data_IF_848640688577
#
_entry.id   IF_848640688577
#
_cell.length_a   1.000
_cell.length_b   1.000
_cell.length_c   1.000
_cell.angle_alpha   90.00
_cell.angle_beta   90.00
_cell.angle_gamma   90.00
#
_symmetry.space_group_name_H-M   'P 1'
#
loop_
_entity.id
_entity.type
_entity.pdbx_description
1 polymer ?
#
# COMPACT_ATOMS: atom_id res chain seq x y z
N UNK A 1 45.08 1.66 10.78
CA UNK A 1 45.74 0.58 10.38
C UNK A 1 45.03 0.26 8.97
N UNK A 2 46.14 -0.33 7.94
CA UNK A 2 46.07 -1.05 6.79
C UNK A 2 45.82 -0.51 6.19
N UNK A 3 46.77 -0.49 5.18
CA UNK A 3 46.85 0.36 3.56
C UNK A 3 45.66 -0.69 2.65
N UNK A 4 45.12 -0.01 2.09
CA UNK A 4 44.08 0.00 1.56
C UNK A 4 43.94 -0.85 0.38
N UNK A 5 44.45 -2.16 0.08
CA UNK A 5 45.02 -2.78 -1.17
C UNK A 5 43.38 -2.51 -2.25
N UNK A 6 44.02 -1.87 -3.37
CA UNK A 6 42.83 -1.63 -4.24
C UNK A 6 42.37 -3.32 -5.06
N UNK A 7 43.11 -3.97 -5.07
CA UNK A 7 42.80 -5.10 -5.88
C UNK A 7 42.45 -6.16 -4.59
N UNK A 8 42.16 -6.03 -3.33
CA UNK A 8 41.68 -6.91 -2.57
C UNK A 8 39.91 -7.24 -2.98
N UNK A 9 39.97 -8.54 -2.95
CA UNK A 9 38.68 -9.24 -3.00
C UNK A 9 37.70 -9.22 -1.97
N UNK A 10 36.30 -8.21 -1.91
CA UNK A 10 35.76 -8.43 -0.82
C UNK A 10 34.17 -8.92 -1.41
N UNK A 11 34.06 -9.52 0.01
CA UNK A 11 32.71 -10.09 0.08
C UNK A 11 31.59 -9.35 0.22
N UNK A 12 30.21 -9.88 0.41
CA UNK A 12 29.12 -8.97 0.38
C UNK A 12 29.24 -8.54 1.66
N UNK A 13 29.31 -9.36 2.94
CA UNK A 13 29.67 -9.31 4.43
C UNK A 13 30.42 -7.95 5.04
N UNK A 14 32.11 -8.19 4.11
CA UNK A 14 32.65 -7.07 3.89
C UNK A 14 32.25 -5.73 3.11
N UNK A 15 31.90 -5.99 2.30
CA UNK A 15 31.07 -4.76 1.59
C UNK A 15 30.10 -3.79 2.43
N UNK A 16 29.08 -4.93 2.91
CA UNK A 16 28.46 -4.33 3.85
C UNK A 16 29.17 -3.48 5.07
N UNK A 17 30.01 -4.26 5.79
CA UNK A 17 30.85 -3.65 6.92
C UNK A 17 31.74 -2.41 6.52
N UNK A 18 32.08 -2.11 5.27
CA UNK A 18 32.98 -1.40 4.90
C UNK A 18 32.26 -0.34 4.00
N UNK A 19 31.45 -0.35 3.65
CA UNK A 19 30.73 0.25 3.13
C UNK A 19 29.41 1.03 2.99
N UNK A 20 28.42 -0.33 4.23
CA UNK A 20 27.44 -0.58 4.78
C UNK A 20 26.37 -0.59 4.09
N UNK A 21 26.58 -0.99 2.85
CA UNK A 21 25.44 -1.78 2.26
C UNK A 21 25.03 -3.34 2.12
N UNK A 22 23.79 -3.39 2.58
CA UNK A 22 23.82 -4.94 2.81
C UNK A 22 23.36 -5.93 1.72
N UNK A 23 23.96 -7.47 1.95
CA UNK A 23 24.29 -7.86 1.23
C UNK A 23 22.93 -8.55 0.13
N UNK A 24 21.60 -8.70 0.57
CA UNK A 24 20.84 -8.66 -0.52
C UNK A 24 20.50 -6.96 -1.15
N UNK A 25 20.74 -6.20 -0.73
CA UNK A 25 20.50 -4.68 -1.34
C UNK A 25 22.02 -5.27 -2.25
N UNK A 26 23.13 -5.45 -2.34
CA UNK A 26 24.30 -5.45 -3.64
C UNK A 26 23.72 -6.86 -4.19
N UNK A 27 23.21 -7.83 -3.91
CA UNK A 27 22.31 -9.18 -4.90
C UNK A 27 21.78 -8.11 -5.76
N UNK A 28 20.48 -7.43 -5.48
CA UNK A 28 19.37 -6.90 -6.35
C UNK A 28 20.65 -5.77 -7.31
N UNK A 29 21.45 -4.93 -6.75
CA UNK A 29 21.65 -3.92 -7.48
C UNK A 29 22.85 -4.64 -9.05
N UNK A 30 23.48 -5.91 -8.57
CA UNK A 30 24.19 -6.65 -9.87
C UNK A 30 22.82 -7.53 -10.19
N UNK A 31 21.12 -7.80 -10.08
CA UNK A 31 20.56 -8.66 -10.81
C UNK A 31 19.85 -7.54 -11.80
N UNK A 32 20.08 -6.25 -11.22
CA UNK A 32 19.52 -4.77 -12.16
C UNK A 32 20.72 -4.26 -12.98
N UNK A 33 22.20 -4.99 -12.90
CA UNK A 33 23.21 -4.36 -13.24
C UNK A 33 22.94 -3.52 -14.79
N UNK A 34 22.49 -3.76 -15.64
CA UNK A 34 21.91 -3.12 -16.84
C UNK A 34 21.13 -1.65 -16.69
N UNK A 35 20.42 -1.69 -15.81
CA UNK A 35 20.07 -0.07 -15.31
C UNK A 35 20.89 0.70 -14.18
N UNK A 36 21.31 0.13 -13.55
CA UNK A 36 22.49 0.33 -12.28
C UNK A 36 23.26 0.44 -12.42
N UNK A 37 24.45 0.02 -13.01
CA UNK A 37 25.66 0.03 -13.72
C UNK A 37 26.65 -0.41 -12.49
N UNK A 38 25.83 -1.70 -11.94
CA UNK A 38 26.80 -2.49 -10.64
C UNK A 38 27.97 -3.20 -11.62
N UNK A 39 29.05 -3.31 -11.36
CA UNK A 39 30.30 -3.94 -11.86
C UNK A 39 30.07 -5.31 -11.68
N UNK A 40 30.12 -5.94 -12.69
CA UNK A 40 30.52 -7.61 -12.69
C UNK A 40 31.43 -7.87 -11.15
N UNK A 41 30.76 -8.99 -10.55
CA UNK A 41 31.84 -9.43 -9.57
C UNK A 41 33.65 -9.95 -10.27
N UNK A 42 34.38 -9.62 -9.81
CA UNK A 42 35.92 -10.04 -10.44
C UNK A 42 36.22 -11.43 -10.08
N UNK A 43 35.44 -11.82 -9.04
CA UNK A 43 35.49 -13.73 -9.14
C UNK A 43 34.09 -14.31 -8.25
N UNK A 44 33.65 -15.28 -8.75
CA UNK A 44 32.56 -15.83 -8.32
C UNK A 44 33.09 -17.52 -8.03
N UNK A 45 32.62 -18.40 -7.02
CA UNK A 45 32.79 -19.41 -6.46
C UNK A 45 31.44 -19.87 -6.13
N UNK A 46 30.97 -20.61 -6.94
CA UNK A 46 29.50 -21.04 -7.30
C UNK A 46 28.33 -19.76 -6.90
N UNK A 47 27.78 -19.72 -5.73
CA UNK A 47 26.70 -18.73 -5.07
C UNK A 47 27.50 -17.38 -4.59
N UNK A 48 29.10 -17.75 -4.03
CA UNK A 48 29.05 -16.38 -3.53
C UNK A 48 30.02 -15.72 -4.98
N UNK A 49 30.18 -14.26 -4.37
CA UNK A 49 29.97 -13.56 -5.43
C UNK A 49 31.29 -12.46 -4.65
N UNK A 50 32.51 -12.15 -5.52
CA UNK A 50 33.42 -10.94 -4.74
C UNK A 50 34.03 -9.92 -5.68
N UNK A 51 34.15 -8.87 -5.37
CA UNK A 51 34.53 -7.54 -6.08
C UNK A 51 36.07 -6.81 -5.46
N UNK A 52 36.81 -6.51 -6.34
CA UNK A 52 37.94 -5.99 -5.99
C UNK A 52 37.34 -4.46 -5.41
N UNK A 53 38.43 -4.44 -4.05
CA UNK A 53 37.14 -2.88 -3.68
C UNK A 53 37.52 -1.60 -4.58
N UNK A 54 38.95 -1.47 -5.58
CA UNK A 54 39.05 -0.80 -6.31
C UNK A 54 37.82 -0.46 -7.38
N UNK A 55 37.35 -1.34 -8.02
CA UNK A 55 35.83 -1.26 -8.86
C UNK A 55 34.84 -1.50 -8.04
N UNK A 56 34.19 -1.83 -6.51
CA UNK A 56 33.07 -1.59 -5.98
C UNK A 56 32.90 -0.61 -5.44
N UNK A 57 34.05 -0.05 -4.41
CA UNK A 57 34.40 0.96 -3.91
C UNK A 57 33.77 2.36 -4.67
N UNK A 58 34.41 2.80 -5.37
CA UNK A 58 33.96 4.16 -6.27
C UNK A 58 32.39 4.09 -7.35
N UNK A 59 31.70 2.79 -7.33
CA UNK A 59 30.44 2.78 -8.08
C UNK A 59 29.91 2.97 -6.61
N UNK A 60 30.18 2.44 -5.44
CA UNK A 60 29.28 2.25 -3.98
C UNK A 60 29.01 3.91 -3.75
N UNK A 61 30.65 4.58 -4.03
CA UNK A 61 30.59 5.99 -3.61
C UNK A 61 29.52 6.74 -4.20
N UNK A 62 29.57 6.57 -5.64
CA UNK A 62 28.87 7.68 -6.92
C UNK A 62 27.44 7.15 -6.65
N UNK A 63 27.02 5.74 -6.60
CA UNK A 63 25.93 5.34 -6.66
C UNK A 63 24.96 6.23 -5.41
N UNK A 64 25.57 6.51 -3.91
CA UNK A 64 24.95 7.12 -2.72
C UNK A 64 24.90 8.14 -3.07
N UNK A 65 26.06 9.36 -3.85
CA UNK A 65 25.87 10.39 -3.90
C UNK A 65 24.51 10.82 -4.49
N UNK A 66 24.14 9.94 -5.91
CA UNK A 66 23.08 10.53 -6.80
C UNK A 66 21.83 9.72 -6.24
N UNK A 67 21.87 8.61 -5.23
CA UNK A 67 20.70 8.42 -4.85
C UNK A 67 20.02 9.73 -3.42
N UNK A 68 21.47 10.69 -2.91
CA UNK A 68 20.87 11.62 -1.84
C UNK A 68 20.51 13.04 -2.62
N UNK A 69 21.40 13.42 -3.67
CA UNK A 69 20.59 14.20 -4.40
C UNK A 69 19.58 14.36 -5.41
N UNK A 70 19.35 12.56 -5.34
CA UNK A 70 17.72 12.22 -6.18
C UNK A 70 16.07 12.99 -5.72
N UNK A 71 16.02 14.25 -4.34
CA UNK A 71 15.51 14.90 -3.89
C UNK A 71 15.77 16.15 -3.93
N UNK A 72 15.11 17.42 -5.02
CA UNK A 72 15.47 18.52 -4.40
C UNK A 72 15.21 19.08 -3.14
N UNK A 73 14.12 18.42 -2.18
CA UNK A 73 13.25 18.96 -1.41
C UNK A 73 14.07 18.28 -0.34
N UNK A 74 14.75 17.35 -0.41
CA UNK A 74 15.58 17.13 0.44
C UNK A 74 17.00 17.71 1.08
N UNK A 75 17.48 18.50 -0.23
CA UNK A 75 18.66 18.92 -0.32
C UNK A 75 18.31 20.60 0.28
N UNK A 76 17.38 20.89 -0.12
CA UNK A 76 16.65 22.74 0.12
C UNK A 76 16.27 22.59 1.37
N UNK A 77 15.77 21.55 2.24
CA UNK A 77 15.37 21.40 3.80
C UNK A 77 16.41 21.40 4.90
N UNK A 78 17.46 20.65 4.13
CA UNK A 78 18.65 20.28 5.23
C UNK A 78 20.46 21.15 5.02
N UNK A 79 20.04 22.03 3.93
CA UNK A 79 20.86 23.23 3.44
C UNK A 79 20.75 24.73 3.88
N UNK A 80 19.86 24.63 4.71
CA UNK A 80 19.33 26.21 4.87
C UNK A 80 20.18 26.08 6.58
N UNK A 81 19.53 27.44 7.24
CA UNK A 81 20.03 27.75 8.88
C UNK A 81 19.83 26.36 9.50
N UNK A 82 21.04 25.87 10.18
CA UNK A 82 20.90 24.87 11.03
C UNK A 82 20.13 25.22 12.15
N UNK A 83 20.41 26.17 12.36
CA UNK A 83 19.28 26.90 14.14
C UNK A 83 17.53 26.41 13.49
N UNK A 84 17.22 26.23 12.35
CA UNK A 84 16.02 26.12 12.15
C UNK A 84 15.42 25.09 12.46
N UNK A 85 14.15 25.42 13.14
CA UNK A 85 13.05 24.36 13.31
C UNK A 85 12.42 23.59 13.09
N UNK A 86 12.45 21.88 12.63
CA UNK A 86 11.91 21.43 11.41
C UNK A 86 10.88 20.43 12.21
N UNK A 87 9.44 20.83 11.69
CA UNK A 87 8.20 19.96 12.05
C UNK A 87 8.50 18.56 11.90
N UNK A 88 7.85 17.45 12.20
CA UNK A 88 8.11 16.43 12.19
C UNK A 88 7.26 15.96 10.20
N UNK A 89 6.72 16.88 9.99
CA UNK A 89 6.57 16.32 8.59
C UNK A 89 7.52 17.41 8.01
N UNK A 90 8.14 17.94 7.72
CA UNK A 90 9.29 18.58 7.09
C UNK A 90 10.36 17.42 7.38
N UNK A 91 10.79 17.08 8.76
CA UNK A 91 11.54 15.80 8.78
C UNK A 91 11.97 14.69 8.41
N UNK A 92 9.84 14.49 8.10
CA UNK A 92 10.00 13.19 7.17
C UNK A 92 10.04 13.26 5.65
N UNK A 93 9.88 14.59 5.62
CA UNK A 93 10.00 15.16 4.01
C UNK A 93 11.39 15.55 3.25
N UNK A 94 12.33 16.00 4.31
CA UNK A 94 13.78 16.27 4.43
C UNK A 94 14.29 14.56 4.37
N UNK A 95 14.37 13.74 4.92
CA UNK A 95 14.06 12.25 5.19
C UNK A 95 13.61 11.54 3.72
N UNK A 96 12.92 11.85 3.01
CA UNK A 96 12.54 11.36 1.73
C UNK A 96 11.40 10.50 2.40
N UNK A 97 10.44 10.68 3.46
CA UNK A 97 8.90 9.60 3.29
C UNK A 97 8.14 10.30 3.17
N UNK A 98 7.27 9.74 2.73
CA UNK A 98 6.01 10.52 1.85
C UNK A 98 5.25 10.62 3.55
N UNK A 99 5.35 10.06 4.48
CA UNK A 99 4.66 9.78 5.59
C UNK A 99 5.14 9.94 7.21
N UNK A 100 4.84 10.71 7.96
CA UNK A 100 5.52 10.82 9.49
C UNK A 100 5.45 9.87 10.04
N UNK A 101 4.34 9.22 9.75
CA UNK A 101 4.51 7.42 10.55
C UNK A 101 5.14 6.84 10.66
N UNK A 102 6.42 6.79 9.67
CA UNK A 102 7.72 5.98 9.52
C UNK A 102 8.62 6.74 10.59
N UNK A 103 8.74 8.29 10.42
CA UNK A 103 9.42 8.33 11.80
C UNK A 103 8.90 8.74 13.29
N UNK A 104 7.67 8.43 13.27
CA UNK A 104 7.39 8.14 14.58
C UNK A 104 7.60 6.96 14.88
N UNK A 105 6.98 5.98 14.33
CA UNK A 105 7.70 4.15 14.51
C UNK A 105 9.11 4.05 15.32
N UNK A 106 10.09 5.17 13.89
CA UNK A 106 10.90 4.69 14.98
C UNK A 106 11.64 5.28 16.11
N UNK A 107 11.12 6.56 16.79
CA UNK A 107 10.89 6.84 17.74
C UNK A 107 10.63 5.71 18.84
N UNK A 108 9.51 5.55 18.50
CA UNK A 108 8.98 4.32 19.75
C UNK A 108 9.49 3.25 19.53
N UNK A 109 9.80 2.55 17.78
CA UNK A 109 9.96 0.78 17.82
C UNK A 109 11.64 0.51 17.87
N UNK A 110 12.41 1.55 17.79
CA UNK A 110 13.60 1.94 17.78
C UNK A 110 14.22 3.46 18.41
N UNK A 111 14.10 3.30 20.06
CA UNK A 111 14.83 3.99 21.25
C UNK A 111 16.52 4.27 20.74
N UNK A 112 16.86 5.57 20.29
CA UNK A 112 18.35 5.92 20.03
C UNK A 112 18.66 5.66 18.50
N UNK A 113 17.87 5.02 17.37
CA UNK A 113 18.09 5.15 16.21
C UNK A 113 18.15 6.53 15.40
N UNK A 114 17.16 7.47 15.88
CA UNK A 114 16.78 8.74 15.32
C UNK A 114 16.79 9.87 16.30
N UNK A 115 17.56 11.06 16.53
CA UNK A 115 17.67 11.59 17.24
C UNK A 115 16.31 11.97 18.22
N UNK A 116 16.44 12.11 19.02
CA UNK A 116 15.33 13.01 20.17
C UNK A 116 14.61 14.40 19.47
N UNK A 117 13.56 14.84 19.68
CA UNK A 117 13.21 15.63 19.32
C UNK A 117 13.77 16.99 20.17
N UNK A 118 14.49 17.95 19.51
CA UNK A 118 15.36 18.79 20.51
C UNK A 118 14.34 20.07 20.96
N UNK A 119 12.89 20.25 20.53
CA UNK A 119 11.87 20.73 21.22
C UNK A 119 10.32 20.07 21.08
N UNK A 120 9.75 19.68 22.13
CA UNK A 120 8.71 19.16 22.02
C UNK A 120 7.69 20.19 22.87
N UNK A 121 6.52 20.21 22.36
CA UNK A 121 5.28 21.02 22.78
C UNK A 121 4.28 20.69 22.85
N UNK A 122 3.15 21.08 23.80
CA UNK A 122 1.90 20.08 23.95
C UNK A 122 1.07 21.09 23.76
N UNK A 123 -0.23 20.75 22.74
CA UNK A 123 -0.70 21.51 22.45
C UNK A 123 -1.94 21.65 23.30
N UNK A 124 -3.03 22.90 23.65
CA UNK A 124 -4.19 22.70 23.92
C UNK A 124 -5.12 21.79 24.57
N UNK A 125 -4.98 21.12 23.28
CA UNK A 125 -5.78 19.24 22.98
C UNK A 125 -5.33 18.43 23.56
N UNK A 126 -3.87 18.47 24.43
CA UNK A 126 -3.21 17.50 24.58
C UNK A 126 -2.36 16.56 23.60
N UNK A 127 -2.04 17.45 22.33
CA UNK A 127 -0.96 16.84 20.94
C UNK A 127 0.47 17.39 21.60
N UNK A 128 0.99 16.05 21.74
CA UNK A 128 2.51 16.50 21.85
C UNK A 128 3.02 16.96 19.83
N UNK A 129 3.48 18.32 19.69
CA UNK A 129 4.19 18.49 18.33
C UNK A 129 5.77 18.24 18.87
N UNK A 130 5.76 17.92 17.64
CA UNK A 130 8.05 17.52 17.85
C UNK A 130 8.62 18.33 16.68
N UNK A 131 10.11 19.09 17.32
CA UNK A 131 10.71 19.83 16.13
C UNK A 131 11.95 19.60 16.50
N UNK A 132 12.77 19.48 15.22
CA UNK A 132 13.99 19.28 15.30
C UNK A 132 15.27 20.09 14.94
N UNK A 133 16.20 20.63 15.38
CA UNK A 133 16.86 21.76 14.44
C UNK A 133 17.21 20.82 13.16
N UNK A 134 17.48 21.71 11.87
CA UNK A 134 17.73 21.19 10.88
C UNK A 134 19.13 20.34 10.63
N UNK A 135 19.95 21.53 12.05
CA UNK A 135 21.78 20.48 12.22
C UNK A 135 21.59 19.13 12.76
N UNK A 136 20.88 19.16 13.63
CA UNK A 136 20.62 17.78 13.92
C UNK A 136 20.11 16.73 13.05
N UNK A 137 18.73 17.30 12.06
CA UNK A 137 19.20 15.98 11.20
C UNK A 137 19.79 15.99 9.76
N UNK A 138 20.55 17.11 9.63
CA UNK A 138 21.76 16.95 8.61
C UNK A 138 22.68 16.03 9.19
N UNK A 139 23.38 16.36 10.60
CA UNK A 139 24.26 15.44 11.18
C UNK A 139 23.91 13.98 11.10
N UNK A 140 22.70 13.44 11.17
CA UNK A 140 22.03 12.36 11.90
C UNK A 140 21.93 11.23 10.15
N UNK A 141 21.60 12.88 9.30
CA UNK A 141 21.95 11.81 7.79
C UNK A 141 22.76 11.53 7.38
N UNK A 142 24.08 12.28 7.55
CA UNK A 142 25.72 12.02 7.11
C UNK A 142 25.63 10.72 7.81
N UNK A 143 25.35 10.44 8.76
CA UNK A 143 25.83 9.43 9.95
C UNK A 143 24.94 8.04 9.80
N UNK A 144 23.91 8.15 8.95
CA UNK A 144 23.13 7.41 8.69
C UNK A 144 23.13 5.58 8.49
N UNK A 145 23.33 4.20 8.96
CA UNK A 145 23.61 3.11 8.90
C UNK A 145 23.11 2.50 7.55
N UNK A 146 22.54 3.61 6.27
CA UNK A 146 22.69 3.53 5.02
C UNK A 146 20.91 3.98 4.93
N UNK A 147 20.80 4.33 3.71
CA UNK A 147 19.31 4.71 3.33
C UNK A 147 18.20 3.76 3.27
N UNK A 148 17.77 3.92 3.99
CA UNK A 148 16.40 2.04 4.23
C UNK A 148 15.86 2.68 2.86
N UNK A 149 15.23 1.62 1.99
CA UNK A 149 14.30 1.16 0.86
C UNK A 149 13.58 2.44 0.95
N UNK A 150 13.76 3.46 0.41
CA UNK A 150 13.11 5.17 -0.62
C UNK A 150 11.76 4.81 -1.78
N UNK A 151 12.85 4.01 -2.25
CA UNK A 151 11.60 3.57 -3.46
C UNK A 151 10.47 2.33 -3.49
N UNK A 152 9.05 3.05 -3.38
CA UNK A 152 8.36 1.64 -3.52
C UNK A 152 8.59 0.79 -4.41
N UNK A 153 8.70 -0.71 -3.52
CA UNK A 153 8.20 -1.83 -4.50
C UNK A 153 7.64 -2.36 -5.82
N UNK A 154 7.54 -1.58 -6.88
CA UNK A 154 7.08 -1.48 -7.90
C UNK A 154 6.14 -3.39 -8.01
N UNK A 155 5.26 -3.71 -7.07
CA UNK A 155 4.93 -4.98 -7.03
C UNK A 155 4.04 -4.99 -8.21
N UNK A 156 4.95 -5.70 -9.08
CA UNK A 156 3.90 -6.12 -10.30
C UNK A 156 2.67 -6.87 -9.93
N UNK A 157 1.32 -6.33 -9.87
CA UNK A 157 0.50 -7.29 -9.73
C UNK A 157 -0.37 -8.27 -10.66
N UNK A 158 0.19 -9.71 -10.78
CA UNK A 158 -0.27 -10.62 -11.66
C UNK A 158 -1.51 -9.89 -12.50
N UNK A 159 -2.08 -10.16 -13.89
CA UNK A 159 -3.30 -9.99 -14.27
C UNK A 159 -3.98 -11.21 -14.08
N UNK A 160 -5.44 -10.82 -14.16
CA UNK A 160 -6.38 -11.88 -13.12
C UNK A 160 -6.30 -13.10 -14.34
N UNK A 161 -6.24 -14.48 -13.56
CA UNK A 161 -6.44 -15.22 -14.98
C UNK A 161 -7.83 -15.18 -15.28
N UNK A 162 -7.88 -15.76 -16.16
CA UNK A 162 -9.65 -15.73 -17.19
C UNK A 162 -10.05 -17.16 -16.25
N UNK A 163 -11.55 -16.57 -15.50
CA UNK A 163 -12.30 -17.75 -14.69
C UNK A 163 -12.65 -18.90 -15.07
N UNK A 164 -12.21 -19.32 -16.15
CA UNK A 164 -13.20 -20.25 -17.13
C UNK A 164 -12.96 -21.73 -16.76
N UNK A 165 -11.91 -21.96 -16.71
CA UNK A 165 -11.21 -23.72 -17.12
C UNK A 165 -10.90 -24.46 -15.73
N UNK A 166 -11.14 -24.32 -14.86
CA UNK A 166 -11.42 -25.28 -13.60
C UNK A 166 -12.29 -26.63 -12.97
N UNK A 167 -12.15 -27.29 -12.64
CA UNK A 167 -13.06 -27.95 -12.18
C UNK A 167 -14.08 -27.14 -10.95
N UNK A 168 -14.99 -27.43 -10.71
CA UNK A 168 -16.55 -26.48 -10.42
C UNK A 168 -16.06 -26.91 -8.89
N UNK A 169 -15.43 -28.40 -8.53
CA UNK A 169 -14.84 -28.57 -6.78
C UNK A 169 -13.74 -28.55 -6.02
N UNK A 170 -13.12 -28.31 -7.22
CA UNK A 170 -11.94 -27.67 -6.73
C UNK A 170 -12.23 -25.88 -5.51
N UNK A 171 -11.16 -26.48 -4.89
CA UNK A 171 -10.58 -25.95 -3.65
C UNK A 171 -9.74 -24.61 -3.93
N UNK A 172 -10.13 -23.49 -3.95
CA UNK A 172 -9.30 -22.55 -3.99
C UNK A 172 -9.23 -21.58 -2.85
N UNK A 173 -7.50 -21.38 -2.88
CA UNK A 173 -6.79 -20.84 -1.68
C UNK A 173 -7.39 -19.34 -1.83
N UNK A 174 -7.14 -18.09 -0.84
CA UNK A 174 -7.67 -16.93 -0.62
C UNK A 174 -6.85 -15.82 -1.65
N UNK A 175 -6.05 -16.73 -2.57
CA UNK A 175 -4.71 -15.60 -3.58
C UNK A 175 -5.41 -16.12 -4.85
N UNK A 176 -5.97 -17.50 -4.98
CA UNK A 176 -6.36 -17.84 -6.36
C UNK A 176 -7.96 -17.04 -6.48
N UNK A 177 -8.76 -16.89 -5.51
CA UNK A 177 -10.02 -16.57 -5.11
C UNK A 177 -10.14 -15.07 -5.33
N UNK A 178 -9.29 -14.36 -4.84
CA UNK A 178 -9.36 -12.71 -4.59
C UNK A 178 -8.86 -12.38 -6.42
N UNK A 179 -8.48 -12.92 -7.46
CA UNK A 179 -8.76 -11.90 -8.95
C UNK A 179 -9.83 -12.29 -9.55
N UNK A 180 -10.02 -14.01 -9.51
CA UNK A 180 -11.30 -14.20 -9.68
C UNK A 180 -12.53 -13.45 -9.38
N UNK A 181 -12.83 -12.68 -8.54
CA UNK A 181 -13.60 -12.17 -7.73
C UNK A 181 -13.41 -10.32 -8.12
N UNK A 182 -12.55 -10.23 -8.96
CA UNK A 182 -11.31 -8.79 -9.16
C UNK A 182 -10.98 -7.71 -7.92
N UNK A 183 -10.33 -8.39 -6.93
CA UNK A 183 -9.76 -8.02 -5.85
C UNK A 183 -8.14 -7.29 -6.60
N UNK A 184 -7.38 -6.76 -5.93
CA UNK A 184 -5.91 -6.45 -6.07
C UNK A 184 -5.08 -7.61 -5.86
N UNK A 185 -5.71 -8.00 -4.37
CA UNK A 185 -4.90 -8.99 -3.84
C UNK A 185 -6.00 -9.42 -2.72
N UNK A 186 -5.34 -10.97 -1.86
CA UNK A 186 -5.87 -11.68 -1.26
C UNK A 186 -6.17 -10.88 -0.18
N UNK A 187 -5.50 -10.20 0.74
CA UNK A 187 -5.31 -9.18 2.04
C UNK A 187 -6.80 -8.08 1.41
N UNK A 188 -7.49 -7.67 0.69
CA UNK A 188 -8.31 -6.98 0.05
C UNK A 188 -9.68 -7.95 0.29
N UNK A 189 -9.76 -8.74 -0.23
CA UNK A 189 -10.35 -9.98 -0.20
C UNK A 189 -10.77 -10.42 1.29
N UNK A 190 -9.29 -10.74 1.70
CA UNK A 190 -10.46 -10.90 3.22
C UNK A 190 -10.58 -9.53 4.06
N UNK A 191 -10.20 -8.19 3.87
CA UNK A 191 -10.82 -7.23 4.27
C UNK A 191 -12.63 -7.23 4.20
N UNK A 192 -12.81 -7.40 2.52
CA UNK A 192 -14.02 -7.43 2.29
C UNK A 192 -14.82 -8.53 2.89
N UNK A 193 -14.54 -9.57 3.36
CA UNK A 193 -14.96 -10.90 4.50
C UNK A 193 -15.33 -10.36 5.62
N UNK A 194 -13.99 -9.76 6.20
CA UNK A 194 -14.10 -9.05 7.32
C UNK A 194 -15.48 -7.90 7.52
N UNK A 195 -15.91 -7.27 6.21
CA UNK A 195 -16.42 -6.17 6.62
C UNK A 195 -18.11 -6.82 6.43
N UNK A 196 -18.29 -7.96 5.97
CA UNK A 196 -19.28 -8.57 5.54
C UNK A 196 -19.99 -8.48 3.80
N UNK A 197 -18.59 -7.84 3.56
CA UNK A 197 -19.59 -7.61 2.01
C UNK A 197 -19.45 -9.12 1.25
N UNK A 198 -18.93 -9.62 0.91
CA UNK A 198 -18.71 -10.94 0.92
C UNK A 198 -19.48 -11.93 2.33
N UNK A 199 -20.93 -12.18 2.86
CA UNK A 199 -20.94 -12.70 3.95
C UNK A 199 -21.49 -13.98 3.39
N UNK A 200 -21.38 -14.65 2.09
CA UNK A 200 -20.97 -16.16 1.25
C UNK A 200 -19.60 -16.77 1.53
N UNK A 201 -18.65 -15.53 1.72
CA UNK A 201 -17.28 -16.43 1.90
C UNK A 201 -16.59 -16.28 3.41
N UNK A 202 -17.86 -15.80 4.36
CA UNK A 202 -17.71 -15.95 6.02
C UNK A 202 -17.16 -17.51 6.74
N UNK A 203 -18.33 -18.70 5.77
CA UNK A 203 -17.56 -19.55 6.30
C UNK A 203 -16.68 -20.48 4.98
N UNK A 204 -15.49 -20.61 5.25
CA UNK A 204 -14.64 -21.67 4.04
C UNK A 204 -15.34 -22.61 3.96
N UNK A 205 -15.42 -23.68 3.19
CA UNK A 205 -15.36 -24.67 2.55
C UNK A 205 -14.64 -25.96 2.90
N UNK A 206 -13.16 -25.68 2.98
CA UNK A 206 -12.49 -26.35 3.94
C UNK A 206 -11.18 -25.46 4.61
N UNK A 207 -10.19 -25.77 5.75
CA UNK A 207 -9.04 -25.06 6.12
C UNK A 207 -7.84 -26.05 5.84
N UNK A 208 -6.94 -25.21 5.01
CA UNK A 208 -5.16 -25.96 4.82
C UNK A 208 -4.86 -25.22 6.08
N UNK A 209 -3.90 -26.61 6.82
CA UNK A 209 -3.00 -26.35 7.78
C UNK A 209 -1.48 -26.26 6.89
N UNK A 210 -1.12 -25.38 7.48
CA UNK A 210 0.16 -25.55 6.73
C UNK A 210 1.41 -26.20 7.85
N UNK A 211 2.59 -26.51 7.74
CA UNK A 211 3.21 -27.21 8.56
C UNK A 211 3.71 -26.71 9.32
N UNK A 212 4.22 -25.08 9.53
CA UNK A 212 4.67 -24.01 10.02
C UNK A 212 2.41 -23.82 11.41
N UNK A 213 1.68 -24.15 11.38
CA UNK A 213 0.65 -24.25 11.99
C UNK A 213 -0.01 -22.65 11.79
N UNK A 214 0.28 -22.08 10.52
CA UNK A 214 -0.86 -20.92 9.97
C UNK A 214 -2.13 -22.00 8.82
N UNK A 215 -3.30 -21.53 9.28
CA UNK A 215 -4.49 -21.96 8.80
C UNK A 215 -4.98 -21.04 7.37
N UNK A 216 -5.43 -22.13 6.15
CA UNK A 216 -5.49 -20.83 5.15
C UNK A 216 -7.05 -21.57 4.64
N UNK A 217 -7.58 -20.39 4.62
CA UNK A 217 -9.32 -20.46 3.85
C UNK A 217 -9.39 -21.09 2.48
N UNK A 218 -9.84 -21.94 2.19
CA UNK A 218 -10.29 -22.68 0.73
C UNK A 218 -11.54 -22.66 0.65
N UNK A 219 -11.86 -22.34 -0.57
CA UNK A 219 -13.26 -21.69 -1.13
C UNK A 219 -13.36 -22.47 -2.67
N UNK A 220 -14.70 -23.36 -2.79
CA UNK A 220 -14.85 -23.97 -3.35
C UNK A 220 -15.28 -23.22 -4.93
N UNK A 221 -14.71 -23.66 -6.58
CA UNK A 221 -14.14 -23.09 -7.78
C UNK A 221 -15.89 -22.31 -8.04
N UNK A 222 -17.00 -22.92 -7.86
CA UNK A 222 -18.33 -22.73 -8.05
C UNK A 222 -18.45 -21.69 -7.30
N UNK A 223 -18.61 -21.74 -5.88
CA UNK A 223 -18.89 -20.98 -5.23
C UNK A 223 -18.46 -19.40 -5.65
N UNK A 224 -17.22 -19.03 -5.74
CA UNK A 224 -16.29 -18.09 -6.51
C UNK A 224 -17.02 -17.34 -7.74
N UNK A 225 -17.00 -18.52 -8.81
CA UNK A 225 -17.72 -18.07 -10.06
C UNK A 225 -19.00 -17.72 -9.88
N UNK A 226 -19.92 -18.06 -8.91
CA UNK A 226 -20.79 -18.00 -8.67
C UNK A 226 -21.32 -16.52 -8.27
N UNK A 227 -20.58 -16.09 -6.90
CA UNK A 227 -20.36 -14.86 -6.35
C UNK A 227 -20.18 -14.21 -8.10
N UNK A 228 -18.81 -14.24 -8.92
CA UNK A 228 -18.20 -13.43 -9.70
C UNK A 228 -19.06 -12.96 -10.81
N UNK A 229 -20.54 -14.35 -11.51
CA UNK A 229 -21.10 -14.21 -12.34
C UNK A 229 -22.53 -12.90 -11.78
N UNK A 230 -23.06 -13.15 -10.30
CA UNK A 230 -24.08 -12.38 -9.45
C UNK A 230 -23.26 -10.98 -9.22
N UNK A 231 -21.63 -10.71 -9.48
CA UNK A 231 -21.30 -9.08 -9.04
C UNK A 231 -20.97 -8.69 -10.86
N UNK A 232 -21.02 -9.72 -11.66
CA UNK A 232 -20.84 -9.48 -13.50
C UNK A 232 -22.51 -8.75 -13.49
N UNK A 233 -23.70 -9.81 -13.17
CA UNK A 233 -24.80 -9.24 -13.30
C UNK A 233 -25.72 -8.33 -12.48
N UNK A 234 -25.07 -8.00 -10.87
CA UNK A 234 -25.46 -6.68 -10.66
C UNK A 234 -25.93 -5.53 -11.37
N UNK A 235 -26.79 -4.36 -11.26
CA UNK A 235 -27.50 -3.47 -11.92
C UNK A 235 -26.50 -2.64 -11.59
N UNK A 236 -25.98 -1.97 -12.33
CA UNK A 236 -25.10 -1.03 -12.35
C UNK A 236 -26.04 0.32 -11.87
N UNK A 237 -24.72 1.28 -10.69
CA UNK A 237 -25.32 2.74 -10.34
C UNK A 237 -26.46 3.35 -10.89
N UNK A 238 -25.93 3.22 -11.90
CA UNK A 238 -27.24 3.96 -13.35
C UNK A 238 -28.28 3.34 -13.59
N UNK A 239 -27.94 1.97 -13.47
CA UNK A 239 -29.81 1.22 -13.68
C UNK A 239 -30.14 0.77 -12.22
N UNK A 240 -29.81 1.09 -10.91
CA UNK A 240 -30.09 1.11 -9.42
C UNK A 240 -31.19 2.34 -9.62
N UNK A 241 -30.29 3.67 -10.42
CA UNK A 241 -30.92 4.55 -9.92
C UNK A 241 -32.33 4.70 -10.71
N UNK A 242 -32.51 4.27 -11.98
CA UNK A 242 -33.11 4.39 -12.99
C UNK A 242 -34.52 3.53 -12.22
N UNK A 243 -34.15 2.49 -11.72
CA UNK A 243 -35.11 1.37 -10.98
C UNK A 243 -35.74 2.38 -10.07
N UNK A 244 -35.01 3.00 -9.12
CA UNK A 244 -35.68 3.60 -7.94
C UNK A 244 -36.32 4.52 -8.26
N UNK A 245 -35.69 5.54 -9.84
CA UNK A 245 -36.88 6.83 -9.93
C UNK A 245 -37.66 6.17 -10.62
N UNK A 246 -37.62 5.08 -11.24
CA UNK A 246 -39.39 4.41 -11.85
C UNK A 246 -39.90 4.02 -10.30
N UNK A 247 -39.98 3.41 -9.70
CA UNK A 247 -40.26 2.80 -8.75
C UNK A 247 -40.90 4.07 -7.54
N UNK A 248 -40.19 5.27 -7.53
CA UNK A 248 -40.93 6.10 -6.82
C UNK A 248 -41.62 6.87 -7.99
N UNK A 249 -41.72 7.10 -9.02
CA UNK A 249 -42.64 7.51 -10.31
C UNK A 249 -44.07 6.68 -9.92
N UNK A 250 -43.92 5.28 -10.09
CA UNK A 250 -45.16 4.89 -9.91
C UNK A 250 -45.62 4.29 -8.58
N UNK A 251 -45.16 4.73 -7.68
CA UNK A 251 -45.56 4.60 -6.20
C UNK A 251 -46.04 6.13 -6.02
N UNK A 252 -45.91 7.49 -6.71
CA UNK A 252 -46.24 8.32 -6.46
C UNK A 252 -47.79 8.75 -7.32
N UNK A 253 -48.08 7.83 -8.36
CA UNK A 253 -48.83 7.85 -9.48
C UNK A 253 -49.93 7.02 -9.14
N UNK A 254 -49.45 6.06 -8.07
CA UNK A 254 -50.27 4.76 -7.95
C UNK A 254 -51.22 5.18 -6.27
N UNK A 255 -50.62 6.00 -5.63
CA UNK A 255 -50.71 6.65 -4.12
C UNK A 255 -52.02 7.57 -4.28
N UNK A 256 -53.13 7.30 -3.87
CA UNK A 256 -54.14 8.57 -3.46
C UNK A 256 -54.06 9.81 -2.78
N UNK A 257 -52.72 9.77 -2.26
CA UNK A 257 -51.83 11.07 -1.82
C UNK A 257 -50.60 10.78 -1.85
N UNK A 258 -49.49 11.76 -2.64
CA UNK A 258 -48.61 11.99 -3.03
C UNK A 258 -47.78 11.88 -1.85
N UNK A 259 -48.22 12.67 -0.37
CA UNK A 259 -47.35 12.79 -0.03
C UNK A 259 -46.91 11.14 1.16
N UNK A 260 -48.10 10.50 0.90
CA UNK A 260 -47.96 9.38 1.88
C UNK A 260 -46.72 8.34 1.70
N UNK A 261 -45.83 8.80 0.17
CA UNK A 261 -45.05 8.25 0.15
C UNK A 261 -43.64 8.50 0.44
N UNK A 262 -43.29 7.37 1.04
CA UNK A 262 -42.07 7.99 2.02
C UNK A 262 -40.92 6.65 1.23
N UNK A 263 -39.30 7.00 1.87
CA UNK A 263 -38.62 6.90 0.94
C UNK A 263 -38.05 4.79 2.46
N UNK A 264 -38.75 5.18 3.61
CA UNK A 264 -38.89 3.64 4.31
C UNK A 264 -39.75 3.17 3.58
N UNK A 265 -41.29 3.33 3.15
CA UNK A 265 -42.11 2.07 2.23
C UNK A 265 -41.12 2.04 0.79
N UNK A 266 -40.73 2.75 0.16
CA UNK A 266 -39.40 2.25 -1.17
C UNK A 266 -38.76 1.37 -0.11
N UNK A 267 -37.81 1.72 0.30
CA UNK A 267 -36.27 0.82 0.57
C UNK A 267 -37.09 -0.55 1.07
N UNK A 268 -38.37 -0.47 1.81
CA UNK A 268 -38.79 -1.92 2.08
C UNK A 268 -39.27 -2.45 1.15
N UNK A 269 -40.28 -1.79 0.37
CA UNK A 269 -40.45 -2.34 -0.74
C UNK A 269 -39.58 -3.04 -1.91
N UNK A 270 -38.20 -2.60 -2.09
CA UNK A 270 -37.50 -2.74 -2.93
C UNK A 270 -35.62 -2.66 -2.26
N UNK A 271 -36.03 -3.82 -1.81
CA UNK A 271 -34.35 -4.55 -0.88
C UNK A 271 -33.16 -4.54 -1.79
N UNK A 272 -32.37 -3.57 -1.51
CA UNK A 272 -30.88 -3.63 -2.17
C UNK A 272 -31.07 -2.64 -3.16
N UNK A 273 -31.86 -2.10 -3.37
CA UNK A 273 -32.04 -1.05 -4.14
C UNK A 273 -31.10 0.30 -4.03
N UNK A 274 -30.16 0.45 -2.89
CA UNK A 274 -29.64 1.60 -2.11
C UNK A 274 -29.91 2.04 -0.80
N UNK A 275 -29.01 3.55 -0.35
CA UNK A 275 -29.20 4.21 1.10
C UNK A 275 -30.54 4.52 1.13
N UNK A 276 -30.75 5.23 1.79
CA UNK A 276 -32.35 6.07 2.46
C UNK A 276 -31.85 7.02 1.66
N UNK A 277 -30.85 7.92 1.73
CA UNK A 277 -30.01 9.04 0.83
C UNK A 277 -30.32 9.06 -0.66
N UNK A 278 -29.78 7.87 -1.12
CA UNK A 278 -29.70 7.56 -3.37
C UNK A 278 -31.34 7.32 -2.86
N UNK A 279 -32.62 6.96 -1.63
CA UNK A 279 -33.73 7.07 -2.10
C UNK A 279 -34.34 8.72 -1.70
N UNK A 280 -34.06 9.39 -1.10
CA UNK A 280 -34.60 10.75 -1.06
C UNK A 280 -34.13 11.44 -2.47
N UNK A 281 -32.52 11.23 -2.51
CA UNK A 281 -32.78 12.10 -4.31
C UNK A 281 -33.50 11.61 -5.21
N UNK A 282 -33.90 10.53 -5.35
CA UNK A 282 -34.90 9.90 -6.26
C UNK A 282 -36.12 10.15 -6.19
N UNK A 283 -36.65 10.59 -4.95
CA UNK A 283 -38.11 10.74 -4.67
C UNK A 283 -37.98 12.14 -5.05
N UNK A 284 -37.30 13.09 -4.78
CA UNK A 284 -37.27 14.15 -4.85
C UNK A 284 -37.38 14.42 -6.74
N UNK A 285 -36.64 13.79 -7.02
CA UNK A 285 -36.33 14.20 -8.96
C UNK A 285 -38.03 13.55 -9.83
N UNK A 286 -38.43 12.31 -8.55
CA UNK A 286 -39.65 11.74 -9.02
C UNK A 286 -40.50 12.90 -8.88
N UNK A 287 -40.94 13.89 -7.65
CA UNK A 287 -41.96 14.76 -7.56
C UNK A 287 -41.75 15.68 -8.59
N UNK A 288 -40.82 16.51 -8.55
CA UNK A 288 -39.86 17.73 -9.20
C UNK A 288 -40.39 16.95 -11.05
N UNK A 289 -40.75 15.81 -11.27
CA UNK A 289 -40.91 15.49 -12.93
C UNK A 289 -42.69 15.47 -13.16
N UNK A 290 -42.92 14.93 -11.70
CA UNK A 290 -44.74 15.08 -12.07
C UNK A 290 -45.48 16.17 -11.72
N UNK A 291 -44.42 17.25 -11.76
CA UNK A 291 -44.54 19.21 -11.66
C UNK A 291 -44.69 19.35 -12.46
N UNK A 292 -43.86 19.12 -13.55
CA UNK A 292 -43.60 19.63 -14.62
C UNK A 292 -44.73 18.89 -15.79
N UNK A 293 -45.02 17.84 -15.57
CA UNK A 293 -46.43 17.03 -16.21
C UNK A 293 -47.48 17.29 -16.55
#
# INVERSE_FOLDING_TARGET
MTGTDADELLTAQQIHEEFGLSPSRLSELHRDRATTGCPEPDETQGRRRRWKRGTIGPYLTRYRAAKTSRSPVRHSLLTGDRGRLLSTSEVAQALGHKRTVTLLAWLTDRPGYFPEPDVTETTAGGRRRRFWYAGTVADWTGQRPGPGNTQPKTRTTPAAAPAGDGDPDELLDTKQAAPLLGYRSHLELHRAIARGILPELTEPDDITRSSRGLAGNLYKRRRITALQHARQHAPSSTELARQRLHAALDALRTAADPATVTVTALARAHPGHGTTTAWNENLDEARHTLQED
#
